data_IF_574571896366
#
_entry.id   IF_574571896366
#
_cell.length_a   1.000
_cell.length_b   1.000
_cell.length_c   1.000
_cell.angle_alpha   90.00
_cell.angle_beta   90.00
_cell.angle_gamma   90.00
#
_symmetry.space_group_name_H-M   'P 1'
#
loop_
_entity.id
_entity.type
_entity.pdbx_description
1 polymer ?
#
# COMPACT_ATOMS: atom_id res chain seq x y z
N UNK A 1 -2.74 -11.38 17.54
CA UNK A 1 -3.51 -12.72 17.18
C UNK A 1 -5.02 -11.98 17.35
N UNK A 2 -5.74 -13.20 16.04
CA UNK A 2 -6.89 -13.09 15.90
C UNK A 2 -7.84 -14.88 15.88
N UNK A 3 -8.30 -15.42 16.51
CA UNK A 3 -8.80 -16.53 16.23
C UNK A 3 -10.39 -17.10 15.30
N UNK A 4 -9.88 -17.71 14.22
CA UNK A 4 -11.17 -17.67 12.98
C UNK A 4 -11.96 -18.44 13.65
N UNK A 5 -13.61 -18.41 13.34
CA UNK A 5 -14.55 -18.89 13.81
C UNK A 5 -15.04 -20.21 13.65
N UNK A 6 -15.24 -21.14 14.46
CA UNK A 6 -15.47 -22.65 14.70
C UNK A 6 -14.45 -23.46 14.16
N UNK A 7 -13.12 -22.77 14.84
CA UNK A 7 -11.39 -23.25 14.21
C UNK A 7 -11.15 -22.65 15.53
N UNK A 8 -9.87 -23.61 15.97
CA UNK A 8 -8.71 -23.74 16.64
C UNK A 8 -7.47 -22.59 16.00
N UNK A 9 -8.02 -22.46 14.62
CA UNK A 9 -6.56 -21.57 13.97
C UNK A 9 -6.49 -20.53 14.25
N UNK A 10 -5.58 -20.04 14.62
CA UNK A 10 -5.13 -18.85 14.87
C UNK A 10 -4.37 -17.88 13.99
N UNK A 11 -4.47 -16.80 13.35
CA UNK A 11 -3.62 -16.43 12.58
C UNK A 11 -3.25 -14.94 12.90
N UNK A 12 -2.41 -14.01 12.09
CA UNK A 12 -1.61 -12.56 12.77
C UNK A 12 -3.08 -11.31 12.26
N UNK A 13 -3.22 -10.89 13.51
CA UNK A 13 -3.87 -9.75 13.17
C UNK A 13 -4.02 -8.86 11.77
N UNK A 14 -3.20 -8.87 11.01
CA UNK A 14 -2.29 -8.18 9.89
C UNK A 14 -3.14 -8.58 8.81
N UNK A 15 -3.41 -10.01 8.88
CA UNK A 15 -3.96 -11.04 7.83
C UNK A 15 -5.45 -10.98 8.07
N UNK A 16 -6.18 -9.51 8.48
CA UNK A 16 -7.24 -9.58 8.38
C UNK A 16 -8.07 -8.49 7.32
N UNK A 17 -8.92 -9.13 6.29
CA UNK A 17 -9.10 -7.84 5.08
C UNK A 17 -7.77 -7.84 4.42
N UNK A 18 -6.63 -8.54 3.79
CA UNK A 18 -5.89 -8.76 3.25
C UNK A 18 -6.12 -9.38 2.07
N UNK A 19 -7.07 -9.79 1.48
CA UNK A 19 -7.50 -10.48 0.15
C UNK A 19 -7.11 -11.67 0.08
N UNK A 20 -6.99 -12.37 1.09
CA UNK A 20 -6.52 -13.91 1.37
C UNK A 20 -7.36 -14.48 2.25
N UNK A 21 -8.30 -15.50 2.04
CA UNK A 21 -8.87 -16.64 3.00
C UNK A 21 -7.70 -17.25 3.49
N UNK A 22 -7.49 -16.86 4.91
CA UNK A 22 -7.13 -17.84 5.99
C UNK A 22 -7.84 -18.77 6.41
N UNK A 23 -8.91 -18.36 7.33
CA UNK A 23 -9.84 -18.83 7.77
C UNK A 23 -11.40 -19.33 7.23
N UNK A 24 -11.44 -20.96 7.49
CA UNK A 24 -12.46 -21.51 6.99
C UNK A 24 -13.63 -21.29 6.46
N UNK A 25 -13.96 -19.76 7.77
CA UNK A 25 -15.21 -19.40 7.91
C UNK A 25 -15.07 -18.07 7.16
N UNK A 26 -13.71 -17.58 5.98
CA UNK A 26 -13.83 -15.78 5.66
C UNK A 26 -14.32 -15.21 6.81
N UNK A 27 -14.37 -15.65 8.17
CA UNK A 27 -13.92 -14.48 8.88
C UNK A 27 -13.24 -13.45 9.31
N UNK A 28 -11.80 -13.73 8.62
CA UNK A 28 -11.10 -12.88 8.66
C UNK A 28 -11.01 -11.95 7.55
N UNK A 29 -11.72 -12.13 6.32
CA UNK A 29 -12.07 -11.09 5.07
C UNK A 29 -13.26 -10.66 5.32
N UNK A 30 -13.98 -10.77 6.39
CA UNK A 30 -15.27 -10.05 6.37
C UNK A 30 -15.30 -9.14 8.05
N UNK A 31 -14.16 -9.20 8.06
CA UNK A 31 -13.86 -8.60 9.96
C UNK A 31 -14.04 -6.82 10.12
N UNK A 32 -15.50 -6.63 10.70
CA UNK A 32 -15.90 -5.35 10.58
C UNK A 32 -15.32 -4.40 11.37
N UNK A 33 -14.41 -4.72 12.70
CA UNK A 33 -13.69 -4.02 13.23
C UNK A 33 -12.22 -3.77 13.05
N UNK A 34 -12.38 -3.71 11.75
CA UNK A 34 -10.65 -3.65 11.22
C UNK A 34 -10.08 -2.23 11.33
N UNK A 35 -11.01 -1.06 12.08
CA UNK A 35 -10.36 0.24 11.89
C UNK A 35 -9.51 0.38 13.36
N UNK A 36 -10.50 -0.32 14.29
CA UNK A 36 -10.02 -0.48 15.80
C UNK A 36 -8.86 -1.23 16.13
N UNK A 37 -8.60 -2.16 15.18
CA UNK A 37 -7.09 -2.93 15.42
C UNK A 37 -5.97 -1.88 16.05
N UNK A 38 -5.75 -0.47 15.44
CA UNK A 38 -4.87 0.12 15.72
C UNK A 38 -3.87 0.62 14.86
N UNK A 39 -4.02 -0.44 13.72
CA UNK A 39 -2.69 -0.32 13.12
C UNK A 39 -2.78 0.56 11.86
N UNK A 40 -2.03 1.54 12.01
CA UNK A 40 -1.62 3.21 11.76
C UNK A 40 -2.12 3.13 10.45
N UNK A 41 -1.81 2.02 9.60
CA UNK A 41 -1.50 1.44 7.96
C UNK A 41 -2.77 1.08 7.29
N UNK A 42 -3.82 0.90 8.06
CA UNK A 42 -4.70 0.32 7.37
C UNK A 42 -5.45 1.71 6.47
N UNK A 43 -5.63 1.38 5.48
CA UNK A 43 -6.49 2.45 4.82
C UNK A 43 -8.36 2.25 4.60
N UNK A 44 -8.81 3.51 5.41
CA UNK A 44 -10.36 3.46 5.52
C UNK A 44 -10.85 4.05 4.78
N UNK A 45 -11.79 3.49 3.51
CA UNK A 45 -12.94 4.04 2.78
C UNK A 45 -13.48 5.08 2.94
N UNK A 46 -13.88 6.01 2.76
CA UNK A 46 -15.20 6.69 2.60
C UNK A 46 -15.57 7.08 4.36
N UNK A 47 -15.71 8.12 4.72
CA UNK A 47 -15.73 8.43 6.50
C UNK A 47 -16.60 6.95 6.90
N UNK A 48 -17.99 7.05 6.33
CA UNK A 48 -18.96 6.07 6.52
C UNK A 48 -18.96 4.41 6.21
N UNK A 49 -17.98 4.15 5.93
CA UNK A 49 -17.43 2.68 5.92
C UNK A 49 -16.57 2.01 6.95
N UNK A 50 -17.21 1.03 7.27
CA UNK A 50 -16.98 0.50 8.91
C UNK A 50 -15.56 -0.41 8.71
N UNK A 51 -15.14 -0.55 7.89
CA UNK A 51 -13.84 -1.65 7.35
C UNK A 51 -12.68 -0.29 6.98
N UNK A 52 -11.38 -1.11 7.32
CA UNK A 52 -10.12 -0.31 7.04
C UNK A 52 -9.22 -1.45 6.51
N UNK A 53 -8.87 -1.38 4.94
CA UNK A 53 -8.29 -2.34 4.34
C UNK A 53 -7.14 -2.81 4.65
N UNK A 54 -6.48 -4.00 4.30
CA UNK A 54 -5.19 -3.75 4.89
C UNK A 54 -4.17 -2.96 3.36
N UNK A 55 -2.78 -2.50 3.58
CA UNK A 55 -2.19 -1.79 2.72
C UNK A 55 -2.00 -2.80 1.24
N UNK A 56 -2.31 -4.11 1.52
CA UNK A 56 -2.26 -4.96 0.82
C UNK A 56 -3.36 -5.20 -0.47
N UNK A 57 -4.51 -4.36 -0.38
CA UNK A 57 -5.53 -3.88 -1.62
C UNK A 57 -5.39 -2.75 -1.93
N UNK A 58 -4.83 -1.72 -1.49
CA UNK A 58 -4.36 -0.47 -2.13
C UNK A 58 -3.64 -0.73 -3.20
N UNK A 59 -4.44 -0.32 -4.83
CA UNK A 59 -3.68 -0.37 -6.18
C UNK A 59 -3.49 -1.80 -6.38
N UNK A 60 -4.35 -2.71 -6.14
CA UNK A 60 -4.43 -4.00 -5.94
C UNK A 60 -5.26 -4.62 -7.71
N UNK A 61 -5.33 -3.50 -8.38
CA UNK A 61 -6.63 -3.88 -9.42
C UNK A 61 -7.83 -3.60 -9.43
N UNK A 62 -8.43 -4.57 -8.23
CA UNK A 62 -9.64 -4.95 -7.67
C UNK A 62 -10.58 -3.67 -6.82
N UNK A 63 -11.31 -3.37 -6.82
CA UNK A 63 -11.81 -2.34 -6.00
C UNK A 63 -12.76 -2.86 -4.79
N UNK A 64 -12.10 -2.75 -3.80
CA UNK A 64 -12.06 -3.27 -2.75
C UNK A 64 -13.34 -2.64 -1.98
N UNK A 65 -13.13 -0.67 -1.89
CA UNK A 65 -14.20 -0.02 -1.36
C UNK A 65 -15.19 0.24 -2.52
N UNK A 66 -16.84 0.48 -1.65
CA UNK A 66 -17.64 0.65 -2.62
C UNK A 66 -17.81 1.62 -3.85
N UNK A 67 -16.66 2.46 -3.97
CA UNK A 67 -16.29 3.52 -5.21
C UNK A 67 -14.78 3.29 -5.46
N UNK A 68 -14.57 2.27 -5.62
CA UNK A 68 -12.88 2.13 -5.62
C UNK A 68 -11.95 2.88 -5.36
N UNK A 69 -12.12 4.01 -4.22
CA UNK A 69 -11.13 4.85 -3.59
C UNK A 69 -10.02 4.59 -3.76
N UNK A 70 -9.62 3.22 -2.97
CA UNK A 70 -8.49 2.50 -2.85
C UNK A 70 -7.67 2.43 -4.42
N UNK A 71 -8.36 2.11 -5.29
CA UNK A 71 -8.11 2.10 -6.84
C UNK A 71 -7.86 3.21 -7.35
N UNK A 72 -8.54 4.02 -7.25
CA UNK A 72 -8.42 5.73 -7.41
C UNK A 72 -7.02 6.09 -6.94
N UNK A 73 -5.91 5.96 -7.96
CA UNK A 73 -4.75 6.96 -8.25
C UNK A 73 -5.06 8.03 -8.28
N UNK A 74 -5.10 8.68 -7.25
CA UNK A 74 -5.69 9.77 -7.49
C UNK A 74 -5.70 10.30 -8.74
N UNK A 75 -6.14 11.59 -9.56
CA UNK A 75 -5.81 11.98 -10.33
C UNK A 75 -5.21 13.27 -10.99
N UNK A 76 -4.40 13.37 -9.39
CA UNK A 76 -3.17 14.07 -9.10
C UNK A 76 -2.12 13.77 -9.50
N UNK A 77 -1.93 12.28 -9.76
CA UNK A 77 -0.57 11.86 -10.17
C UNK A 77 -0.23 11.23 -11.78
N UNK A 78 -1.51 11.79 -12.26
CA UNK A 78 -1.45 11.83 -13.88
C UNK A 78 -1.77 13.54 -14.83
N UNK A 79 -1.21 14.40 -14.19
CA UNK A 79 -1.11 15.74 -15.13
C UNK A 79 -0.38 16.71 -14.65
N UNK A 80 0.95 16.43 -13.09
CA UNK A 80 1.53 17.42 -13.22
C UNK A 80 2.73 17.01 -12.84
N UNK A 81 3.83 16.90 -13.98
CA UNK A 81 5.13 17.10 -13.50
C UNK A 81 5.31 17.65 -12.20
N UNK A 82 5.82 17.06 -11.63
CA UNK A 82 6.27 17.29 -10.20
C UNK A 82 7.54 18.02 -10.23
N UNK A 83 7.55 19.38 -9.85
CA UNK A 83 9.41 20.01 -9.97
C UNK A 83 10.11 19.76 -8.95
N UNK A 84 9.73 18.85 -7.81
CA UNK A 84 10.11 18.72 -6.76
C UNK A 84 10.33 17.16 -6.65
N UNK A 85 11.61 16.49 -6.34
CA UNK A 85 11.77 15.19 -6.35
C UNK A 85 11.62 15.25 -4.64
N UNK A 86 10.80 13.92 -4.15
CA UNK A 86 10.36 13.31 -2.96
C UNK A 86 11.03 12.12 -2.57
N UNK A 87 11.63 12.03 -2.14
CA UNK A 87 12.59 11.31 -1.41
C UNK A 87 11.85 9.87 -1.17
N UNK A 88 10.64 10.26 -0.68
CA UNK A 88 9.58 8.57 -0.15
C UNK A 88 8.93 8.22 -1.43
N UNK A 89 8.81 8.89 -2.90
CA UNK A 89 8.53 8.43 -3.56
C UNK A 89 9.96 7.92 -4.90
N UNK A 90 10.48 7.62 -4.78
CA UNK A 90 11.74 7.59 -5.84
C UNK A 90 11.94 6.39 -5.61
N UNK A 91 12.04 5.59 -7.22
CA UNK A 91 11.74 4.19 -7.13
C UNK A 91 11.05 3.45 -6.81
N UNK A 92 9.42 3.68 -6.56
CA UNK A 92 8.56 3.40 -6.21
C UNK A 92 7.93 2.57 -7.33
N UNK A 93 8.21 2.90 -8.71
CA UNK A 93 7.75 2.09 -9.69
C UNK A 93 6.90 3.90 -10.48
N UNK A 94 6.61 4.29 -10.00
CA UNK A 94 5.64 5.49 -10.80
C UNK A 94 6.66 6.19 -11.26
N UNK A 95 6.78 6.93 -12.70
CA UNK A 95 7.25 7.87 -12.98
C UNK A 95 6.96 9.18 -12.76
N UNK A 96 6.84 10.44 -11.89
CA UNK A 96 6.44 11.29 -11.85
C UNK A 96 7.10 12.25 -12.10
N UNK A 97 8.68 12.80 -12.01
CA UNK A 97 9.15 13.67 -13.16
C UNK A 97 9.22 13.51 -14.70
N UNK A 98 9.64 14.18 -15.33
CA UNK A 98 9.86 14.23 -16.70
C UNK A 98 11.20 13.85 -16.57
N UNK A 99 11.82 13.14 -17.55
CA UNK A 99 12.81 12.70 -18.04
C UNK A 99 14.00 13.69 -18.55
N UNK A 100 15.48 13.94 -17.51
CA UNK A 100 16.30 14.75 -17.54
C UNK A 100 17.50 14.28 -18.65
N UNK A 101 18.27 14.79 -19.65
CA UNK A 101 19.47 14.19 -20.03
C UNK A 101 20.57 14.42 -19.72
N UNK A 102 21.28 13.28 -18.88
CA UNK A 102 22.55 13.21 -18.88
C UNK A 102 23.56 12.53 -19.23
N UNK A 103 24.83 12.78 -19.94
CA UNK A 103 25.75 11.88 -20.49
C UNK A 103 24.94 10.71 -21.29
N UNK A 104 24.00 11.74 -22.31
CA UNK A 104 23.30 10.90 -23.46
C UNK A 104 22.52 10.11 -23.00
N UNK A 105 21.74 9.53 -21.72
CA UNK A 105 21.08 9.34 -21.70
C UNK A 105 19.74 9.79 -20.68
N UNK A 106 18.61 9.34 -21.11
CA UNK A 106 17.38 9.94 -20.40
C UNK A 106 16.98 9.13 -18.94
N UNK A 107 17.06 10.15 -18.03
CA UNK A 107 16.93 9.79 -16.58
C UNK A 107 15.89 9.88 -15.94
N UNK A 108 15.24 9.44 -14.74
CA UNK A 108 14.06 9.36 -14.10
C UNK A 108 14.11 9.21 -12.91
N UNK A 109 13.03 9.88 -12.07
CA UNK A 109 12.97 9.28 -10.88
C UNK A 109 12.77 7.36 -10.63
N UNK A 110 12.56 7.06 -11.68
CA UNK A 110 12.93 5.49 -11.46
C UNK A 110 14.00 4.55 -12.37
N UNK A 111 14.97 5.56 -12.17
CA UNK A 111 16.39 4.87 -13.11
C UNK A 111 17.43 4.92 -12.05
N UNK A 112 18.13 3.75 -12.29
CA UNK A 112 19.39 3.22 -11.14
C UNK A 112 18.89 3.06 -10.05
N UNK A 113 17.81 2.48 -9.47
CA UNK A 113 17.01 2.05 -8.22
C UNK A 113 17.82 1.11 -7.23
N UNK A 114 18.70 0.51 -7.76
CA UNK A 114 19.68 -0.59 -7.42
C UNK A 114 20.43 0.35 -6.30
N UNK A 115 20.76 1.53 -6.68
CA UNK A 115 21.02 2.31 -5.28
C UNK A 115 20.20 2.98 -4.44
N UNK A 116 18.76 2.34 -4.69
CA UNK A 116 17.67 3.19 -4.05
C UNK A 116 16.79 2.05 -3.49
N UNK A 117 17.20 1.29 -2.29
CA UNK A 117 16.35 -0.09 -1.81
C UNK A 117 15.42 0.60 -1.23
N UNK A 118 14.13 -0.12 -1.46
CA UNK A 118 12.91 0.67 -1.28
C UNK A 118 12.46 0.36 -0.23
N UNK A 119 13.33 -0.34 0.71
CA UNK A 119 12.77 -0.09 2.38
C UNK A 119 14.24 0.65 3.00
N UNK A 120 14.75 1.76 3.11
CA UNK A 120 15.68 2.67 3.54
C UNK A 120 14.79 3.89 4.52
N UNK A 121 15.82 4.62 5.03
CA UNK A 121 15.37 5.75 5.86
C UNK A 121 14.20 6.81 5.50
N UNK A 122 13.93 6.74 4.06
CA UNK A 122 13.23 7.72 3.87
C UNK A 122 11.54 7.10 3.64
N UNK A 123 11.79 5.83 3.25
CA UNK A 123 10.22 4.78 2.77
C UNK A 123 9.96 3.79 3.97
N UNK A 124 11.06 3.82 5.04
CA UNK A 124 10.49 2.74 5.74
C UNK A 124 9.48 3.66 6.87
N UNK A 125 8.33 2.89 6.96
CA UNK A 125 7.35 2.98 8.02
C UNK A 125 6.39 4.26 7.79
N UNK A 126 6.61 5.13 6.59
CA UNK A 126 6.52 5.90 5.97
C UNK A 126 5.08 6.26 5.41
N UNK A 127 4.09 5.51 5.44
CA UNK A 127 2.57 5.17 5.18
C UNK A 127 2.59 5.32 3.76
N UNK A 128 3.62 4.83 2.42
CA UNK A 128 3.66 4.36 0.87
C UNK A 128 4.53 3.42 1.10
N UNK A 129 3.76 2.27 0.29
CA UNK A 129 4.52 1.16 -0.35
C UNK A 129 5.26 1.21 -1.24
N UNK A 130 6.24 1.37 -0.95
CA UNK A 130 7.35 1.42 -2.30
C UNK A 130 8.19 -0.37 -2.55
N UNK A 131 8.26 -0.76 -1.17
CA UNK A 131 8.86 -2.70 -1.29
C UNK A 131 7.69 -3.74 -1.49
N UNK A 132 8.05 -4.62 -2.88
CA UNK A 132 7.57 -6.17 -2.94
C UNK A 132 7.05 -6.30 -1.34
N UNK A 133 5.84 -6.95 -1.37
CA UNK A 133 4.86 -7.07 0.33
C UNK A 133 5.23 -6.28 1.14
N UNK A 134 5.24 -5.09 0.66
CA UNK A 134 5.14 -4.22 1.64
C UNK A 134 5.95 -4.00 3.06
N UNK A 135 7.21 -4.50 2.27
CA UNK A 135 8.74 -4.79 3.43
C UNK A 135 9.25 -3.70 3.86
N UNK A 136 8.86 -2.35 3.62
CA UNK A 136 9.05 -1.13 3.80
C UNK A 136 8.04 -0.70 4.88
N UNK A 137 6.99 -1.29 5.59
CA UNK A 137 6.18 -1.02 6.14
C UNK A 137 5.88 -1.49 7.58
N UNK A 138 7.21 -2.71 7.51
CA UNK A 138 7.41 -3.57 8.37
C UNK A 138 8.25 -2.66 9.61
N UNK A 139 7.77 -3.02 10.90
CA UNK A 139 8.61 -2.18 11.93
C UNK A 139 10.15 -3.16 12.09
#
# INVERSE_FOLDING_TARGET
MYRCANSSKCISKYRLLDGIQDCLANDDETYGNSCSLGHHYRFQCSDDWPKCLSPLLIHDDYEDCPVGEEEIQFPWRIAQSRTNISFATICDGFRELEPILIDDQYHTDETECNYWPCDNRYTRCNNIWNCPKGNDQLP
#
